data_IF_232846789680
#
_entry.id   IF_232846789680
#
_cell.length_a   1.000
_cell.length_b   1.000
_cell.length_c   1.000
_cell.angle_alpha   90.00
_cell.angle_beta   90.00
_cell.angle_gamma   90.00
#
_symmetry.space_group_name_H-M   'P 1'
#
loop_
_entity.id
_entity.type
_entity.pdbx_description
1 polymer ?
#
# COMPACT_ATOMS: atom_id res chain seq x y z
N UNK A 1 7.62 -74.37 50.27
CA UNK A 1 5.55 -74.28 49.37
C UNK A 1 5.69 -73.07 49.61
N UNK A 2 5.21 -73.23 48.07
CA UNK A 2 4.22 -72.01 47.04
C UNK A 2 2.93 -72.39 47.45
N UNK A 3 1.99 -71.04 47.43
CA UNK A 3 0.38 -70.94 47.40
C UNK A 3 0.24 -70.91 46.07
N UNK A 4 -0.32 -72.01 45.30
CA UNK A 4 -1.21 -71.50 44.82
C UNK A 4 -2.58 -70.49 44.87
N UNK A 5 -3.33 -69.89 44.00
CA UNK A 5 -4.05 -69.95 43.46
C UNK A 5 -4.76 -68.86 42.91
N UNK A 6 -5.47 -68.85 41.45
CA UNK A 6 -5.85 -67.85 40.47
C UNK A 6 -6.62 -67.05 41.28
N UNK A 7 -6.83 -65.71 39.88
CA UNK A 7 -7.79 -65.30 39.31
C UNK A 7 -7.26 -64.37 37.81
N UNK A 8 -8.20 -64.55 37.05
CA UNK A 8 -8.18 -64.46 35.74
C UNK A 8 -8.93 -63.01 35.11
N UNK A 9 -8.10 -62.41 33.75
CA UNK A 9 -9.01 -61.93 33.02
C UNK A 9 -8.92 -60.14 33.42
N UNK A 10 -8.28 -59.07 32.46
CA UNK A 10 -8.75 -58.21 32.41
C UNK A 10 -7.30 -57.06 31.23
N UNK A 11 -7.98 -57.86 29.89
CA UNK A 11 -7.57 -57.11 28.93
C UNK A 11 -7.59 -55.80 28.61
N UNK A 12 -6.02 -55.24 28.67
CA UNK A 12 -5.65 -54.12 28.61
C UNK A 12 -5.03 -53.56 27.23
N UNK A 13 -5.83 -53.49 25.96
CA UNK A 13 -5.87 -53.02 24.81
C UNK A 13 -5.34 -52.04 24.75
N UNK A 14 -4.17 -51.46 24.98
CA UNK A 14 -3.97 -49.54 25.10
C UNK A 14 -3.63 -49.83 23.47
N UNK A 15 -4.58 -48.81 22.88
CA UNK A 15 -4.42 -48.03 21.50
C UNK A 15 -3.24 -47.94 21.39
N UNK A 16 -2.78 -48.43 20.19
CA UNK A 16 -1.09 -47.80 19.53
C UNK A 16 -2.09 -46.60 19.28
N UNK A 17 -1.49 -45.08 19.39
CA UNK A 17 -1.93 -43.77 18.91
C UNK A 17 -0.64 -43.75 18.06
N UNK A 18 -1.13 -43.65 16.64
CA UNK A 18 -0.03 -43.72 15.64
C UNK A 18 0.62 -42.39 15.74
N UNK A 19 1.51 -41.95 16.37
CA UNK A 19 2.48 -40.95 16.53
C UNK A 19 3.71 -41.32 15.73
N UNK A 20 3.80 -40.22 14.33
CA UNK A 20 4.61 -40.05 13.44
C UNK A 20 5.76 -40.07 14.00
N UNK A 21 6.88 -40.58 13.93
CA UNK A 21 8.28 -40.98 14.21
C UNK A 21 8.97 -39.79 14.22
N UNK A 22 9.63 -39.24 14.68
CA UNK A 22 10.81 -38.07 13.89
C UNK A 22 11.41 -38.33 12.95
N UNK A 23 11.92 -39.40 12.51
CA UNK A 23 12.41 -39.96 11.50
C UNK A 23 11.38 -39.94 10.26
N UNK A 24 10.14 -40.15 10.84
CA UNK A 24 9.15 -40.05 9.73
C UNK A 24 8.20 -38.59 8.96
N UNK A 25 8.95 -37.59 10.35
CA UNK A 25 8.57 -36.02 10.38
C UNK A 25 10.15 -35.70 9.27
N UNK A 26 11.42 -35.85 9.58
CA UNK A 26 12.32 -35.72 8.89
C UNK A 26 12.22 -35.99 7.25
N UNK A 27 11.83 -37.50 7.03
CA UNK A 27 11.41 -37.71 5.71
C UNK A 27 10.21 -37.08 4.71
N UNK A 28 9.54 -36.94 5.68
CA UNK A 28 8.15 -36.26 4.99
C UNK A 28 8.93 -34.42 4.54
N UNK A 29 9.92 -33.92 5.56
CA UNK A 29 10.46 -32.62 5.47
C UNK A 29 10.96 -32.60 4.05
N UNK A 30 11.96 -33.89 4.36
CA UNK A 30 13.07 -34.28 3.13
C UNK A 30 12.16 -34.83 2.01
N UNK A 31 11.35 -34.90 1.60
CA UNK A 31 10.53 -35.34 0.33
C UNK A 31 9.68 -33.97 -0.33
N UNK A 32 9.46 -32.72 0.50
CA UNK A 32 9.26 -31.37 0.22
C UNK A 32 10.45 -30.78 -0.13
N UNK A 33 11.26 -31.07 0.11
CA UNK A 33 13.21 -30.72 0.03
C UNK A 33 13.82 -30.96 -1.62
N UNK A 34 13.01 -32.15 -2.02
CA UNK A 34 13.40 -32.87 -3.69
C UNK A 34 13.74 -31.34 -4.31
N UNK A 35 14.08 -31.08 -4.81
CA UNK A 35 14.13 -30.02 -6.06
C UNK A 35 12.93 -30.70 -7.27
N UNK A 36 12.19 -29.80 -7.21
CA UNK A 36 11.05 -30.03 -8.65
C UNK A 36 11.91 -29.43 -9.89
N UNK A 37 11.95 -29.58 -10.09
CA UNK A 37 12.63 -29.16 -11.81
C UNK A 37 12.20 -28.16 -12.05
N UNK A 38 13.11 -27.39 -12.52
CA UNK A 38 13.36 -25.36 -12.25
C UNK A 38 11.90 -24.76 -13.14
N UNK A 39 11.55 -25.81 -14.22
CA UNK A 39 10.90 -25.47 -15.06
C UNK A 39 9.37 -26.02 -14.81
N UNK A 40 9.16 -27.01 -13.73
CA UNK A 40 7.72 -27.41 -13.65
C UNK A 40 7.40 -26.52 -12.47
N UNK A 41 6.26 -25.73 -13.40
CA UNK A 41 5.42 -24.88 -12.30
C UNK A 41 5.58 -23.69 -11.76
N UNK A 42 6.48 -22.29 -12.08
CA UNK A 42 6.37 -21.16 -11.65
C UNK A 42 5.25 -20.88 -12.17
N UNK A 43 4.33 -21.05 -11.44
CA UNK A 43 2.90 -20.72 -11.85
C UNK A 43 2.47 -19.51 -11.38
N UNK A 44 1.61 -18.55 -11.66
CA UNK A 44 1.17 -16.75 -10.43
C UNK A 44 0.68 -17.73 -9.57
N UNK A 45 0.74 -17.79 -8.15
CA UNK A 45 -0.10 -17.73 -6.90
C UNK A 45 -0.43 -16.88 -5.73
N UNK A 46 -0.16 -15.69 -6.47
CA UNK A 46 -0.85 -14.29 -5.88
C UNK A 46 -2.55 -14.54 -5.88
N UNK A 47 -3.00 -14.12 -4.80
CA UNK A 47 -4.28 -13.88 -4.92
C UNK A 47 -4.94 -12.18 -5.04
N UNK A 48 -6.00 -11.99 -5.54
CA UNK A 48 -6.46 -10.40 -6.45
C UNK A 48 -6.42 -9.65 -5.19
N UNK A 49 -6.54 -9.98 -4.19
CA UNK A 49 -6.95 -9.39 -2.33
C UNK A 49 -5.62 -8.66 -2.25
N UNK A 50 -4.77 -10.03 -2.32
CA UNK A 50 -2.80 -9.91 -1.91
C UNK A 50 -2.46 -8.86 -3.18
N UNK A 51 -2.31 -8.82 -4.16
CA UNK A 51 -2.21 -7.52 -5.46
C UNK A 51 -2.53 -6.31 -4.75
N UNK A 52 -3.68 -6.37 -4.76
CA UNK A 52 -4.57 -5.09 -4.44
C UNK A 52 -4.12 -4.44 -3.46
N UNK A 53 -4.05 -5.02 -1.69
CA UNK A 53 -3.34 -4.76 -0.69
C UNK A 53 -1.20 -4.32 -1.30
N UNK A 54 -0.57 -4.74 -1.72
CA UNK A 54 0.50 -4.90 -2.31
C UNK A 54 0.56 -3.24 -2.96
N UNK A 55 -0.32 -3.39 -3.99
CA UNK A 55 -0.17 -2.03 -4.68
C UNK A 55 -0.67 -0.96 -4.11
N UNK A 56 -1.51 -1.01 -3.12
CA UNK A 56 -1.70 0.25 -2.56
C UNK A 56 -1.05 0.67 -1.21
N UNK A 57 -0.52 -0.52 -0.70
CA UNK A 57 0.97 -0.33 0.69
C UNK A 57 1.96 0.13 -0.17
N UNK A 58 2.37 -0.16 -1.61
CA UNK A 58 3.59 0.66 -2.67
C UNK A 58 3.32 2.11 -2.65
N UNK A 59 2.34 2.52 -3.17
CA UNK A 59 1.66 3.76 -3.29
C UNK A 59 1.31 4.46 -2.06
N UNK A 60 1.34 4.17 -0.80
CA UNK A 60 1.32 4.55 0.18
C UNK A 60 2.77 4.59 0.54
N UNK A 61 2.99 3.48 1.09
CA UNK A 61 4.66 3.65 1.71
C UNK A 61 5.53 3.58 1.14
N UNK A 62 5.82 3.10 0.06
CA UNK A 62 7.11 3.28 -0.56
C UNK A 62 7.34 4.27 -1.66
N UNK A 63 8.39 5.66 -1.10
CA UNK A 63 8.63 6.93 -1.50
C UNK A 63 9.54 6.25 -2.71
N UNK A 64 11.01 6.56 -2.12
CA UNK A 64 12.18 5.96 -2.95
C UNK A 64 12.89 4.87 -2.85
N UNK A 65 12.71 4.12 -1.41
CA UNK A 65 13.42 2.83 -0.97
C UNK A 65 12.32 2.38 0.10
N UNK A 66 11.96 1.09 0.17
CA UNK A 66 11.08 0.86 1.80
C UNK A 66 11.70 -1.08 1.58
N UNK A 67 12.32 -1.20 2.94
CA UNK A 67 12.37 -2.58 3.30
C UNK A 67 11.44 -3.11 4.58
N UNK A 68 10.44 -3.86 4.55
CA UNK A 68 9.66 -4.21 4.74
C UNK A 68 9.46 -6.11 5.11
N UNK A 69 9.23 -6.44 5.91
CA UNK A 69 8.61 -7.70 5.73
C UNK A 69 6.78 -8.15 5.70
N UNK A 70 6.39 -9.31 5.24
CA UNK A 70 5.27 -9.57 5.11
C UNK A 70 4.41 -8.90 6.13
N UNK A 71 4.31 -9.43 7.06
CA UNK A 71 3.73 -8.96 8.52
C UNK A 71 3.86 -7.46 8.64
N UNK A 72 4.98 -6.57 8.55
CA UNK A 72 4.88 -5.17 8.67
C UNK A 72 3.65 -4.66 7.65
N UNK A 73 3.77 -4.99 6.21
CA UNK A 73 3.09 -4.86 5.10
C UNK A 73 1.42 -4.98 5.73
N UNK A 74 1.32 -6.36 5.89
CA UNK A 74 -0.90 -6.56 6.69
C UNK A 74 -0.56 -5.41 7.71
N UNK A 75 0.04 -5.68 8.54
CA UNK A 75 -0.07 -4.77 9.51
C UNK A 75 -0.40 -2.87 9.58
N UNK A 76 0.40 -2.56 8.37
CA UNK A 76 0.41 -1.43 8.03
C UNK A 76 -0.86 -0.72 6.90
N UNK A 77 -1.31 -1.88 6.19
CA UNK A 77 -2.60 -1.64 5.81
C UNK A 77 -3.57 -1.42 6.37
N UNK A 78 -4.27 -1.88 7.49
CA UNK A 78 -5.16 -2.47 8.43
C UNK A 78 -6.26 -3.47 7.74
N UNK A 79 -5.75 -3.96 6.82
CA UNK A 79 -6.80 -4.99 6.07
C UNK A 79 -6.28 -6.57 6.77
N UNK A 80 -7.52 -6.86 7.36
CA UNK A 80 -7.77 -8.08 8.22
C UNK A 80 -8.15 -9.39 7.24
N UNK A 81 -8.35 -9.13 5.73
CA UNK A 81 -8.71 -10.03 4.95
C UNK A 81 -7.46 -10.83 4.73
N UNK A 82 -6.46 -10.28 4.44
CA UNK A 82 -5.49 -11.05 3.44
C UNK A 82 -4.02 -11.29 4.57
N UNK A 83 -3.98 -12.78 4.62
CA UNK A 83 -3.04 -13.25 5.66
C UNK A 83 -1.71 -12.94 4.80
N UNK A 84 -0.42 -12.97 6.01
CA UNK A 84 0.70 -12.22 5.82
C UNK A 84 1.47 -13.77 5.12
N UNK A 85 0.97 -14.99 4.74
CA UNK A 85 1.39 -15.96 3.97
C UNK A 85 0.83 -15.56 2.54
N UNK A 86 -0.19 -15.06 2.30
CA UNK A 86 -0.72 -14.57 0.74
C UNK A 86 0.39 -13.28 0.31
N UNK A 87 0.51 -12.24 1.11
CA UNK A 87 1.40 -11.39 1.18
C UNK A 87 2.82 -11.89 0.71
N UNK A 88 3.56 -12.59 1.09
CA UNK A 88 4.81 -13.36 1.20
C UNK A 88 5.19 -14.34 -0.02
N UNK A 89 3.73 -14.51 -0.56
CA UNK A 89 3.65 -16.07 -1.64
C UNK A 89 3.36 -14.77 -3.18
N UNK A 90 2.88 -13.79 -2.68
CA UNK A 90 2.71 -13.02 -4.12
C UNK A 90 3.54 -11.98 -4.13
N UNK A 91 5.03 -11.75 -3.28
CA UNK A 91 6.02 -10.85 -3.65
C UNK A 91 7.14 -11.76 -4.06
N UNK A 92 7.20 -13.54 -3.44
CA UNK A 92 7.47 -14.12 -4.35
C UNK A 92 7.38 -14.50 -5.59
N UNK A 93 6.44 -14.61 -5.85
CA UNK A 93 5.47 -14.60 -7.38
C UNK A 93 6.11 -13.14 -8.07
N UNK A 94 6.19 -12.53 -7.67
CA UNK A 94 6.87 -10.79 -8.34
C UNK A 94 8.05 -11.09 -8.46
N UNK A 95 8.69 -11.54 -7.45
CA UNK A 95 10.56 -11.66 -7.89
C UNK A 95 10.95 -12.36 -8.39
N UNK A 96 9.97 -13.36 -9.30
CA UNK A 96 10.74 -14.29 -10.09
C UNK A 96 9.78 -14.23 -11.45
N UNK A 97 9.21 -13.13 -11.62
CA UNK A 97 8.66 -12.74 -13.10
C UNK A 97 7.17 -13.51 -13.70
N UNK A 98 6.52 -14.03 -12.41
CA UNK A 98 5.37 -15.22 -12.63
C UNK A 98 3.83 -14.16 -12.41
N UNK A 99 4.08 -12.86 -11.69
CA UNK A 99 2.87 -12.32 -12.08
C UNK A 99 2.00 -11.77 -13.17
N UNK A 100 1.03 -11.58 -13.09
CA UNK A 100 0.25 -10.92 -14.28
C UNK A 100 1.21 -9.28 -14.63
N UNK A 101 1.65 -8.89 -16.40
CA UNK A 101 2.21 -7.83 -16.26
C UNK A 101 1.53 -6.36 -15.65
N UNK A 102 2.37 -5.48 -15.26
CA UNK A 102 1.58 -4.36 -14.97
C UNK A 102 1.52 -4.69 -13.23
N UNK A 103 1.52 -5.43 -12.18
CA UNK A 103 2.09 -5.69 -11.32
C UNK A 103 3.24 -5.17 -10.64
N UNK A 104 3.01 -4.33 -9.80
CA UNK A 104 4.49 -3.35 -9.32
C UNK A 104 5.35 -3.06 -10.13
N UNK A 105 5.43 -2.92 -11.36
CA UNK A 105 6.02 -2.26 -12.52
C UNK A 105 7.12 -1.11 -12.20
N UNK A 106 6.50 -0.67 -11.37
CA UNK A 106 6.87 0.91 -10.71
C UNK A 106 8.00 0.91 -9.51
N UNK A 107 8.20 -0.72 -9.11
CA UNK A 107 9.34 -0.94 -8.50
C UNK A 107 9.99 -2.24 -8.91
N UNK A 108 11.43 -2.32 -8.19
CA UNK A 108 12.68 -2.99 -8.15
C UNK A 108 11.95 -3.61 -7.45
N UNK A 109 11.99 -5.42 -7.01
CA UNK A 109 11.69 -6.01 -5.40
C UNK A 109 12.56 -7.03 -5.52
N UNK A 110 13.51 -6.42 -4.21
CA UNK A 110 14.32 -7.69 -4.16
C UNK A 110 14.38 -7.85 -2.34
N UNK A 111 15.45 -9.32 -2.41
CA UNK A 111 15.19 -9.59 -0.65
C UNK A 111 16.81 -8.86 -0.09
N UNK A 112 16.35 -8.72 1.50
CA UNK A 112 17.17 -8.41 2.06
C UNK A 112 17.37 -9.06 3.60
N UNK A 113 18.39 -9.60 3.69
CA UNK A 113 18.75 -10.13 5.30
C UNK A 113 19.08 -11.30 5.41
N UNK A 114 18.64 -12.33 6.16
CA UNK A 114 19.35 -13.57 6.33
C UNK A 114 18.12 -14.58 7.06
N UNK A 115 18.41 -16.31 6.59
CA UNK A 115 17.43 -16.98 5.90
C UNK A 115 16.14 -17.37 7.30
N UNK A 116 15.74 -16.34 8.03
CA UNK A 116 14.95 -16.66 9.24
C UNK A 116 14.02 -15.99 8.73
N UNK A 117 13.83 -14.87 8.32
CA UNK A 117 12.74 -13.39 7.63
C UNK A 117 13.03 -13.29 6.80
N UNK A 118 12.41 -13.48 5.70
CA UNK A 118 11.88 -12.45 4.36
C UNK A 118 12.04 -11.12 4.45
N UNK A 119 12.82 -10.14 4.32
CA UNK A 119 12.53 -8.83 4.53
C UNK A 119 12.76 -9.04 2.78
N UNK A 120 11.29 -7.81 1.95
CA UNK A 120 11.48 -6.91 0.77
C UNK A 120 11.79 -5.88 0.58
N UNK A 121 13.19 -5.54 -0.36
CA UNK A 121 13.39 -4.10 -0.77
C UNK A 121 12.24 -3.98 -1.71
N UNK A 122 11.82 -2.98 -1.56
CA UNK A 122 10.87 -2.46 -2.74
C UNK A 122 11.66 -0.91 -3.26
N UNK A 123 12.23 -0.48 -4.56
CA UNK A 123 12.86 0.10 -4.65
C UNK A 123 12.24 0.74 -6.20
N UNK A 124 11.79 1.77 -5.73
CA UNK A 124 11.06 2.73 -7.44
C UNK A 124 11.87 2.61 -8.35
N UNK A 125 11.42 2.06 -9.25
CA UNK A 125 12.56 2.36 -11.00
C UNK A 125 12.10 3.55 -10.88
N UNK A 126 13.56 4.35 -11.56
CA UNK A 126 13.63 5.46 -12.25
C UNK A 126 12.97 5.42 -13.69
N UNK A 127 11.74 6.18 -13.87
CA UNK A 127 11.16 6.41 -15.59
C UNK A 127 11.55 5.21 -16.51
N UNK A 128 10.21 3.83 -16.01
CA UNK A 128 10.08 3.24 -17.15
C UNK A 128 8.28 3.00 -17.24
N UNK A 129 7.46 4.47 -18.13
CA UNK A 129 6.09 3.76 -18.30
C UNK A 129 5.88 3.79 -19.46
N UNK A 130 5.60 2.92 -20.54
CA UNK A 130 5.04 3.29 -21.79
C UNK A 130 4.02 3.93 -22.07
N UNK A 131 3.80 5.03 -22.88
CA UNK A 131 2.46 5.42 -23.86
C UNK A 131 1.51 5.97 -23.52
N UNK A 132 1.86 7.29 -23.13
CA UNK A 132 0.72 8.54 -23.13
C UNK A 132 1.17 9.57 -22.36
N UNK A 133 1.05 10.78 -23.20
CA UNK A 133 0.99 11.87 -22.65
C UNK A 133 1.54 12.47 -21.53
N UNK A 134 2.78 12.01 -21.40
CA UNK A 134 3.68 11.99 -20.16
C UNK A 134 4.25 13.06 -19.25
N UNK A 135 3.41 13.24 -18.31
CA UNK A 135 3.17 14.33 -17.26
C UNK A 135 4.78 14.19 -16.55
N UNK A 136 5.23 15.64 -16.02
CA UNK A 136 6.39 15.32 -15.11
C UNK A 136 6.47 14.66 -13.99
N UNK A 137 4.67 15.17 -13.21
CA UNK A 137 4.43 14.51 -11.70
C UNK A 137 4.65 12.41 -11.96
N UNK A 138 4.47 12.21 -12.90
CA UNK A 138 4.74 10.32 -13.09
C UNK A 138 6.10 10.06 -12.73
N UNK A 139 7.24 10.61 -13.16
CA UNK A 139 8.61 10.73 -12.97
C UNK A 139 8.93 11.33 -11.12
N UNK A 140 8.21 12.19 -10.37
CA UNK A 140 8.29 12.06 -9.04
C UNK A 140 7.67 11.54 -7.96
N UNK A 141 8.94 11.02 -7.00
CA UNK A 141 8.48 10.54 -5.74
C UNK A 141 7.60 11.90 -4.83
N UNK A 142 6.31 10.99 -3.47
CA UNK A 142 5.77 12.23 -3.03
C UNK A 142 6.56 12.66 -2.21
N UNK A 143 7.78 13.17 -2.07
CA UNK A 143 8.42 14.14 -1.43
C UNK A 143 7.89 15.08 -2.67
N UNK A 144 8.71 14.74 -3.75
CA UNK A 144 9.39 15.70 -4.66
C UNK A 144 7.83 16.65 -5.32
N UNK A 145 6.66 15.02 -5.46
CA UNK A 145 5.23 15.85 -5.79
C UNK A 145 5.11 16.97 -5.05
N UNK A 146 5.10 16.91 -3.34
CA UNK A 146 4.84 17.63 -2.33
C UNK A 146 5.12 18.80 -2.56
N UNK A 147 6.81 19.05 -2.57
CA UNK A 147 7.19 20.12 -2.49
C UNK A 147 7.05 20.62 -4.18
N UNK A 148 7.06 20.07 -5.71
CA UNK A 148 6.79 21.41 -6.65
C UNK A 148 4.97 21.37 -6.29
N UNK A 149 4.21 21.11 -5.82
CA UNK A 149 2.72 21.69 -5.39
C UNK A 149 2.68 22.86 -4.38
N UNK A 150 3.76 22.34 -3.62
CA UNK A 150 3.57 23.61 -2.74
C UNK A 150 4.19 24.87 -3.25
N UNK A 151 5.55 25.08 -4.10
CA UNK A 151 5.65 25.78 -4.49
C UNK A 151 5.09 26.53 -5.43
N UNK A 152 4.19 25.50 -6.35
CA UNK A 152 2.84 26.08 -7.29
C UNK A 152 1.85 27.08 -6.56
N UNK A 153 1.44 26.54 -5.14
CA UNK A 153 0.83 26.76 -4.47
C UNK A 153 0.94 28.31 -3.54
N UNK A 154 2.05 28.63 -3.49
CA UNK A 154 3.20 29.56 -2.51
C UNK A 154 2.40 29.27 -1.10
N UNK A 155 3.64 29.47 -0.66
CA UNK A 155 3.71 29.69 1.43
C UNK A 155 3.10 28.91 2.06
N UNK A 156 3.66 27.59 1.45
CA UNK A 156 3.24 26.26 2.12
C UNK A 156 4.72 25.25 2.92
N UNK A 157 5.58 26.30 2.69
CA UNK A 157 7.32 25.44 3.40
C UNK A 157 6.85 24.69 4.84
N UNK A 158 6.02 25.70 5.35
CA UNK A 158 5.56 25.47 7.09
C UNK A 158 4.91 24.05 7.11
N UNK A 159 4.15 23.66 6.15
CA UNK A 159 3.17 22.75 6.37
C UNK A 159 3.24 21.57 5.90
N UNK A 160 4.16 21.45 5.17
CA UNK A 160 5.04 20.11 5.19
C UNK A 160 6.09 19.56 5.90
N UNK A 161 6.45 18.36 6.12
CA UNK A 161 7.73 17.86 6.68
C UNK A 161 8.49 16.60 5.72
N UNK A 162 9.50 16.86 5.00
CA UNK A 162 9.80 15.90 4.72
C UNK A 162 11.40 15.22 5.64
N UNK A 163 11.27 14.17 6.55
CA UNK A 163 11.76 13.07 7.00
C UNK A 163 12.65 12.17 6.43
N UNK A 164 14.02 12.32 6.46
CA UNK A 164 15.11 11.64 5.60
C UNK A 164 15.59 10.79 6.95
N UNK A 165 16.03 9.43 6.55
CA UNK A 165 16.48 7.97 7.18
C UNK A 165 17.67 7.94 6.38
N UNK A 166 18.76 7.04 6.66
CA UNK A 166 19.50 6.14 5.34
C UNK A 166 19.29 5.62 4.26
N UNK A 167 18.24 5.08 4.12
CA UNK A 167 17.41 4.19 3.39
C UNK A 167 16.11 5.41 2.73
N UNK A 168 15.42 6.05 2.94
CA UNK A 168 13.82 6.78 2.84
C UNK A 168 13.88 8.00 3.42
N UNK A 169 12.67 9.03 2.13
CA UNK A 169 12.60 9.89 2.87
C UNK A 169 10.74 9.28 3.06
N UNK A 170 10.81 10.24 4.09
CA UNK A 170 8.76 9.59 4.08
C UNK A 170 8.70 11.69 4.67
N UNK A 171 7.29 11.88 3.74
CA UNK A 171 6.62 13.19 3.74
C UNK A 171 5.72 12.72 4.83
N UNK A 172 4.77 14.42 5.32
CA UNK A 172 4.33 14.56 6.02
C UNK A 172 3.76 16.39 5.74
N UNK A 173 2.29 15.59 5.76
CA UNK A 173 1.63 17.14 5.62
C UNK A 173 0.10 17.66 5.87
N UNK A 174 -0.02 18.83 6.57
CA UNK A 174 -0.52 19.45 8.16
C UNK A 174 -2.20 19.37 6.49
N UNK A 175 -3.02 19.76 7.97
CA UNK A 175 -4.29 20.44 6.92
C UNK A 175 -4.81 21.51 6.67
N UNK A 176 -3.91 22.13 7.36
CA UNK A 176 -3.67 24.01 6.53
C UNK A 176 -3.29 23.55 4.75
N UNK A 177 -2.06 22.51 4.56
CA UNK A 177 -1.41 22.47 3.77
C UNK A 177 -2.86 21.66 2.67
N UNK A 178 -3.03 20.55 3.05
CA UNK A 178 -4.43 20.11 2.12
C UNK A 178 -5.32 20.92 1.45
N UNK A 179 -5.73 22.12 2.47
CA UNK A 179 -6.97 23.14 2.58
C UNK A 179 -6.41 24.26 1.27
N UNK A 180 -4.80 24.37 1.59
CA UNK A 180 -4.53 25.50 0.62
C UNK A 180 -4.53 24.73 -0.99
N UNK A 181 -4.35 23.03 -1.18
CA UNK A 181 -3.89 22.59 -2.25
C UNK A 181 -5.32 22.79 -2.96
N UNK A 182 -6.30 21.98 -1.94
CA UNK A 182 -7.73 22.40 -2.52
C UNK A 182 -8.31 23.68 -2.91
N UNK A 183 -7.97 24.58 -1.97
CA UNK A 183 -8.53 25.96 -2.84
C UNK A 183 -7.89 26.00 -3.95
N UNK A 184 -6.59 26.03 -4.06
CA UNK A 184 -5.65 26.18 -5.68
C UNK A 184 -6.06 25.18 -6.71
N UNK A 185 -6.95 24.14 -6.28
CA UNK A 185 -7.78 23.43 -7.28
C UNK A 185 -8.88 24.02 -7.48
N UNK A 186 -9.85 24.11 -6.69
CA UNK A 186 -10.82 24.98 -6.48
C UNK A 186 -11.09 26.60 -7.76
N UNK A 187 -9.98 27.08 -7.39
CA UNK A 187 -9.89 28.34 -8.39
C UNK A 187 -9.24 28.00 -9.61
N UNK A 188 -8.53 26.61 -9.81
CA UNK A 188 -7.80 26.46 -11.15
C UNK A 188 -8.91 25.82 -12.18
N UNK A 189 -9.90 24.75 -11.54
CA UNK A 189 -11.56 24.66 -11.90
C UNK A 189 -12.05 25.14 -12.28
N UNK A 190 -12.52 26.88 -12.03
CA UNK A 190 -13.27 27.86 -11.86
C UNK A 190 -14.68 27.01 -11.34
N UNK A 191 -14.40 26.55 -10.52
CA UNK A 191 -15.74 25.77 -9.66
C UNK A 191 -15.99 27.01 -8.27
N UNK A 192 -16.97 27.12 -8.07
CA UNK A 192 -17.58 27.79 -6.94
C UNK A 192 -17.61 26.95 -5.82
N UNK A 193 -16.68 27.18 -4.59
CA UNK A 193 -16.39 26.37 -3.68
C UNK A 193 -17.71 25.92 -2.97
N UNK A 194 -18.62 27.16 -2.59
CA UNK A 194 -20.02 26.81 -2.25
C UNK A 194 -20.64 25.65 -2.94
N UNK A 195 -20.68 25.60 -3.97
CA UNK A 195 -21.61 24.15 -4.57
C UNK A 195 -21.02 23.06 -4.24
N UNK A 196 -19.63 23.15 -4.05
CA UNK A 196 -19.09 21.85 -3.50
C UNK A 196 -18.95 21.39 -2.09
N UNK A 197 -19.69 22.50 -1.13
CA UNK A 197 -19.81 21.89 0.15
C UNK A 197 -20.61 21.28 0.79
N UNK A 198 -21.22 20.50 0.95
CA UNK A 198 -22.37 19.84 1.36
C UNK A 198 -23.03 20.40 2.61
N UNK A 199 -21.86 20.64 3.40
CA UNK A 199 -22.37 20.80 5.27
C UNK A 199 -22.06 21.59 5.38
N UNK A 200 -22.22 22.84 4.96
CA UNK A 200 -21.95 24.03 4.93
C UNK A 200 -23.40 24.70 5.07
N UNK A 201 -23.50 25.28 6.59
CA UNK A 201 -25.31 25.61 6.79
C UNK A 201 -25.00 27.27 7.46
N UNK A 202 -25.58 28.55 7.01
CA UNK A 202 -25.21 29.95 7.37
C UNK A 202 -25.78 29.55 8.82
N UNK A 203 -26.95 29.04 9.62
CA UNK A 203 -26.79 29.30 10.70
C UNK A 203 -25.91 28.89 11.61
N UNK A 204 -24.99 28.35 11.21
CA UNK A 204 -24.24 27.45 12.41
C UNK A 204 -22.78 28.15 11.91
N UNK A 205 -22.31 28.80 10.70
CA UNK A 205 -21.46 28.83 10.34
C UNK A 205 -21.42 30.52 10.18
N UNK A 206 -20.44 31.94 10.41
CA UNK A 206 -20.28 33.19 9.97
C UNK A 206 -19.92 33.43 8.83
N UNK A 207 -19.37 32.39 8.06
CA UNK A 207 -18.67 32.63 7.11
C UNK A 207 -18.35 30.82 6.18
N UNK A 208 -18.49 31.00 4.83
CA UNK A 208 -17.72 29.94 3.98
C UNK A 208 -16.01 29.70 4.43
N UNK A 209 -15.64 30.74 4.71
CA UNK A 209 -13.89 30.42 5.11
C UNK A 209 -13.79 30.10 6.55
N UNK A 210 -15.03 30.22 7.25
CA UNK A 210 -14.79 29.68 8.75
C UNK A 210 -14.90 28.27 8.69
N UNK A 211 -16.15 27.71 7.73
CA UNK A 211 -16.33 26.42 7.60
C UNK A 211 -15.27 25.66 7.01
N UNK A 212 -14.48 26.22 5.93
CA UNK A 212 -13.30 25.42 5.46
C UNK A 212 -12.04 25.60 6.26
N UNK A 213 -11.97 26.19 6.97
CA UNK A 213 -10.78 26.45 8.08
C UNK A 213 -10.82 25.22 8.75
N UNK A 214 -12.17 24.44 9.77
CA UNK A 214 -12.68 23.48 10.66
C UNK A 214 -13.14 22.19 9.43
N UNK A 215 -12.38 22.14 7.72
CA UNK A 215 -12.55 20.65 6.97
C UNK A 215 -11.55 19.93 7.56
N UNK A 216 -11.82 18.45 7.83
CA UNK A 216 -10.83 17.78 8.28
C UNK A 216 -10.39 17.08 7.03
N UNK A 217 -9.35 16.54 7.72
CA UNK A 217 -8.36 15.76 6.21
C UNK A 217 -9.08 15.03 5.75
N UNK A 218 -10.22 14.31 5.85
CA UNK A 218 -11.09 13.44 5.02
C UNK A 218 -12.15 14.08 4.09
N UNK A 219 -12.58 15.36 4.66
CA UNK A 219 -13.70 16.43 4.23
C UNK A 219 -12.84 17.13 3.27
N UNK A 220 -11.04 17.45 3.35
CA UNK A 220 -10.66 18.01 2.21
C UNK A 220 -10.35 16.85 1.41
N UNK A 221 -9.80 15.43 1.48
CA UNK A 221 -10.06 14.35 0.37
C UNK A 221 -11.00 14.10 -0.61
N UNK A 222 -11.99 14.71 0.12
CA UNK A 222 -13.15 13.95 -0.79
C UNK A 222 -13.74 14.68 -1.62
N UNK A 223 -13.31 16.35 -1.49
CA UNK A 223 -13.60 17.38 -2.01
C UNK A 223 -12.32 17.12 -3.12
N UNK A 224 -11.31 17.05 -2.95
CA UNK A 224 -10.45 16.65 -4.26
C UNK A 224 -10.38 15.61 -5.12
N UNK A 225 -11.07 14.55 -4.39
CA UNK A 225 -11.49 13.09 -5.11
C UNK A 225 -12.48 13.88 -6.27
N UNK A 226 -13.60 14.31 -5.35
CA UNK A 226 -14.80 15.28 -6.88
C UNK A 226 -14.24 16.21 -7.72
N UNK A 227 -13.15 16.79 -7.39
CA UNK A 227 -12.36 17.72 -8.31
C UNK A 227 -12.02 17.40 -9.42
N UNK A 228 -11.30 16.26 -9.42
CA UNK A 228 -10.16 15.22 -10.14
C UNK A 228 -11.77 13.99 -10.89
N UNK A 229 -12.68 14.25 -10.88
CA UNK A 229 -14.04 13.27 -11.19
C UNK A 229 -13.31 12.05 -10.68
N UNK A 230 -12.55 11.19 -9.65
CA UNK A 230 -11.82 10.43 -9.77
C UNK A 230 -13.33 9.03 -9.65
N UNK A 231 -13.25 8.23 -10.02
CA UNK A 231 -14.51 7.26 -10.22
C UNK A 231 -13.90 6.28 -8.96
N UNK A 232 -13.03 6.26 -8.50
CA UNK A 232 -12.64 5.59 -7.36
C UNK A 232 -12.15 6.28 -6.19
N UNK A 233 -12.22 5.91 -5.12
CA UNK A 233 -11.15 6.64 -3.67
C UNK A 233 -10.02 6.48 -3.89
N UNK A 234 -9.71 7.61 -4.47
CA UNK A 234 -7.97 7.47 -4.38
C UNK A 234 -7.32 7.55 -3.07
N UNK A 235 -8.14 8.42 -1.96
CA UNK A 235 -7.23 8.37 -0.87
C UNK A 235 -7.74 8.18 0.64
N UNK A 236 -7.12 7.92 1.69
CA UNK A 236 -7.55 7.50 2.67
C UNK A 236 -7.54 9.24 3.56
N UNK A 237 -8.52 9.29 4.36
CA UNK A 237 -8.53 10.44 5.18
C UNK A 237 -7.24 11.25 5.62
N UNK A 238 -6.19 10.45 6.26
CA UNK A 238 -4.86 10.63 6.68
C UNK A 238 -3.49 10.98 5.70
N UNK A 239 -4.05 10.17 4.56
CA UNK A 239 -2.57 10.45 3.52
C UNK A 239 -3.44 10.43 1.98
N UNK A 240 -2.80 11.85 1.31
CA UNK A 240 -3.14 11.57 -0.05
C UNK A 240 -1.87 10.66 -0.54
N UNK A 241 -2.75 9.54 -1.36
CA UNK A 241 -1.86 8.65 -2.44
C UNK A 241 -0.99 9.12 -3.52
N UNK A 242 0.08 8.76 -3.62
CA UNK A 242 0.80 9.03 -4.79
C UNK A 242 0.41 9.53 -6.12
N UNK A 243 -0.66 8.68 -6.61
CA UNK A 243 -1.40 8.75 -7.67
C UNK A 243 -2.57 10.31 -7.78
N UNK A 244 -3.44 10.19 -6.85
CA UNK A 244 -3.50 11.78 -6.29
C UNK A 244 -2.55 12.95 -6.31
N UNK A 245 -1.45 12.86 -6.19
CA UNK A 245 -0.38 13.63 -6.11
C UNK A 245 0.00 14.09 -7.14
N UNK A 246 -0.31 13.11 -7.95
CA UNK A 246 0.13 13.09 -9.80
C UNK A 246 -0.87 14.21 -10.37
N UNK A 247 -2.26 13.28 -10.10
CA UNK A 247 -3.27 14.64 -10.75
C UNK A 247 -3.29 15.73 -9.90
N UNK A 248 -3.01 15.91 -8.99
CA UNK A 248 -3.12 17.44 -8.60
C UNK A 248 -1.73 17.87 -9.15
N UNK A 249 -0.81 17.48 -9.06
CA UNK A 249 0.78 18.05 -9.82
C UNK A 249 0.71 18.27 -11.43
N UNK A 250 -0.45 17.85 -12.26
CA UNK A 250 -0.81 17.91 -13.59
C UNK A 250 -1.65 19.26 -14.00
N UNK A 251 -2.59 19.42 -12.74
CA UNK A 251 -3.30 20.49 -13.08
C UNK A 251 -2.70 21.92 -12.17
N UNK A 252 -1.79 21.98 -11.16
CA UNK A 252 -1.42 22.92 -11.08
C UNK A 252 0.10 23.58 -11.06
N UNK A 253 0.60 21.83 -11.79
CA UNK A 253 2.01 22.56 -11.72
C UNK A 253 2.43 22.72 -13.24
N UNK A 254 1.91 21.10 -13.79
CA UNK A 254 2.11 21.13 -15.25
C UNK A 254 0.81 21.94 -16.27
N UNK A 255 -0.32 22.32 -15.68
CA UNK A 255 -0.95 23.47 -16.24
C UNK A 255 -2.07 22.41 -16.93
N UNK A 256 -2.32 21.15 -16.69
CA UNK A 256 -3.12 20.40 -17.78
C UNK A 256 -4.60 20.99 -16.88
N UNK A 257 -5.81 20.42 -17.97
CA UNK A 257 -7.31 20.91 -18.12
C UNK A 257 -7.66 19.57 -16.84
N UNK A 258 -8.26 19.58 -15.80
CA UNK A 258 -9.06 18.63 -14.78
C UNK A 258 -9.36 17.82 -15.89
N UNK A 259 -10.04 18.11 -16.73
CA UNK A 259 -10.93 16.84 -17.48
C UNK A 259 -10.11 16.02 -18.49
N UNK A 260 -8.48 16.43 -18.58
CA UNK A 260 -7.46 15.59 -19.59
C UNK A 260 -6.69 14.50 -17.77
N UNK A 261 -7.01 15.05 -16.72
CA UNK A 261 -6.44 14.39 -16.02
C UNK A 261 -7.46 13.61 -15.25
N UNK A 262 -8.86 13.45 -14.85
CA UNK A 262 -9.90 12.61 -15.00
C UNK A 262 -9.54 11.01 -15.51
N UNK A 263 -9.50 10.19 -15.01
CA UNK A 263 -9.06 8.65 -15.54
C UNK A 263 -10.24 8.02 -16.48
#
# INVERSE_FOLDING_TARGET
MRGDERAEYGDGTSRTDGGVTPQQVLELNSRKSAPTDPDEKRHDSSSEASRELLTEWVATYVDDRKIATAKQIVNESGREDVDIGDVGRTLGCRNVDVTPGGFLDEVELSKWGDANVTSWVFERVDGAVDGGTQTRGKYLFKPDLVSEISDAVGDLDDEYDIRQSADSRRIGVSAAWKRAVTLALVERADCELEELLTGYDEEHWTSVGQYVDQLSKAELTNLVEGLLDADDALGTGHCWPREMLIAIHDVLVSGIDLAEVAP
#
